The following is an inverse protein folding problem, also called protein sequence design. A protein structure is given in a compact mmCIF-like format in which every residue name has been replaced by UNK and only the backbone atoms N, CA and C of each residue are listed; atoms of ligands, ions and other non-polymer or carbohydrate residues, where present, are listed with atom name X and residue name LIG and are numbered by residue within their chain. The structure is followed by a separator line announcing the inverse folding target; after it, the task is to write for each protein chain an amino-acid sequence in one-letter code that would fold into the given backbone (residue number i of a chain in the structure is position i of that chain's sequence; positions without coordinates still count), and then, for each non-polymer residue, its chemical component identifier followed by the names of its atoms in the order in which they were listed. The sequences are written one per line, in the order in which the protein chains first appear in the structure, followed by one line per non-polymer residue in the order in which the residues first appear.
data_IF_929402084455
#
_entry.id   IF_929402084455
#
_cell.length_a   1.000
_cell.length_b   1.000
_cell.length_c   1.000
_cell.angle_alpha   90.00
_cell.angle_beta   90.00
_cell.angle_gamma   90.00
#
_symmetry.space_group_name_H-M   'P 1'
#
loop_
_entity.id
_entity.type
_entity.pdbx_description
1 polymer ?
#
# COMPACT_ATOMS: atom_id res chain seq x y z
N UNK A 1 -7.15 48.80 6.41
CA UNK A 1 -7.37 47.46 6.78
C UNK A 1 -6.54 46.26 5.52
N UNK A 2 -5.35 46.46 6.38
CA UNK A 2 -4.04 45.68 5.61
C UNK A 2 -3.73 44.55 6.41
N UNK A 3 -4.18 43.10 5.76
CA UNK A 3 -3.79 41.82 6.79
C UNK A 3 -2.13 41.73 6.53
N UNK A 4 -1.23 42.11 7.93
CA UNK A 4 0.18 42.27 7.57
C UNK A 4 0.26 40.85 7.99
N UNK A 5 0.56 39.63 7.39
CA UNK A 5 0.53 38.45 7.48
C UNK A 5 2.43 38.28 7.81
N UNK A 6 2.91 37.97 9.01
CA UNK A 6 3.95 37.91 9.38
C UNK A 6 4.86 36.76 8.36
N UNK A 7 6.34 36.94 7.96
CA UNK A 7 7.40 36.07 7.23
C UNK A 7 7.24 34.84 7.77
N UNK A 8 6.33 34.48 8.26
CA UNK A 8 6.89 32.91 9.42
C UNK A 8 5.66 31.82 8.81
N UNK A 9 4.68 32.35 8.01
CA UNK A 9 3.60 31.05 7.75
C UNK A 9 3.47 30.77 6.10
N UNK A 10 4.70 30.47 5.34
CA UNK A 10 4.94 29.49 4.20
C UNK A 10 5.10 27.98 4.96
N UNK A 11 3.85 27.57 4.57
CA UNK A 11 3.77 25.74 4.63
C UNK A 11 5.07 25.33 4.06
N UNK A 12 5.85 24.80 4.66
CA UNK A 12 6.92 24.38 3.91
C UNK A 12 7.18 23.37 3.52
N UNK A 13 6.37 23.70 2.38
CA UNK A 13 6.64 22.52 0.75
C UNK A 13 8.12 23.23 0.17
N UNK A 14 9.32 23.19 1.08
CA UNK A 14 10.36 23.38 0.71
C UNK A 14 10.92 22.72 -0.35
N UNK A 15 11.30 23.33 -1.80
CA UNK A 15 11.53 22.47 -3.09
C UNK A 15 12.43 21.40 -2.36
N UNK A 16 12.22 20.37 -3.06
CA UNK A 16 12.81 19.23 -2.81
C UNK A 16 13.93 18.56 -3.28
N UNK A 17 14.15 19.34 -4.24
CA UNK A 17 15.58 19.85 -5.35
C UNK A 17 16.37 21.15 -5.32
N UNK A 18 17.47 21.13 -5.51
CA UNK A 18 18.06 22.33 -4.90
C UNK A 18 19.16 22.15 -6.09
N UNK A 19 20.33 23.20 -5.97
CA UNK A 19 21.47 23.69 -6.75
C UNK A 19 21.16 25.03 -7.57
N UNK A 20 22.25 25.15 -8.27
CA UNK A 20 21.69 26.31 -9.33
C UNK A 20 21.03 26.10 -10.73
N UNK A 21 20.96 24.75 -10.61
CA UNK A 21 20.25 24.47 -11.68
C UNK A 21 19.11 23.71 -11.71
N UNK A 22 18.92 23.54 -10.19
CA UNK A 22 17.85 22.08 -9.82
C UNK A 22 18.31 20.83 -9.76
N UNK A 23 19.60 20.52 -9.73
CA UNK A 23 20.03 19.17 -10.53
C UNK A 23 20.53 18.24 -9.06
N UNK A 24 20.08 18.94 -7.82
CA UNK A 24 20.24 17.86 -7.11
C UNK A 24 19.06 17.66 -6.76
N UNK A 25 18.92 15.79 -6.09
CA UNK A 25 17.60 15.81 -5.82
C UNK A 25 17.88 15.38 -3.95
N UNK A 26 17.07 16.00 -2.77
CA UNK A 26 16.85 15.80 -1.95
C UNK A 26 16.35 14.14 -1.39
N UNK A 27 16.68 13.43 -0.66
CA UNK A 27 16.43 12.04 -0.09
C UNK A 27 14.90 12.39 0.34
N UNK A 28 14.04 12.40 0.04
CA UNK A 28 12.51 12.19 0.28
C UNK A 28 12.44 11.07 1.57
N UNK A 29 12.87 10.08 1.53
CA UNK A 29 12.31 9.15 2.47
C UNK A 29 12.66 9.36 4.28
N UNK A 30 13.97 10.07 4.30
CA UNK A 30 13.55 9.62 5.96
C UNK A 30 12.66 10.53 6.96
N UNK A 31 11.61 11.24 6.32
CA UNK A 31 10.24 12.02 6.66
C UNK A 31 9.37 11.17 6.75
N UNK A 32 9.31 9.93 5.80
CA UNK A 32 7.71 9.17 5.50
C UNK A 32 7.69 8.09 6.17
N UNK A 33 6.25 8.40 6.09
CA UNK A 33 5.67 7.20 7.19
C UNK A 33 4.42 6.05 6.35
N UNK A 34 5.82 5.35 4.69
CA UNK A 34 5.23 3.96 3.99
C UNK A 34 4.08 3.27 5.45
N UNK A 35 3.30 2.68 5.59
CA UNK A 35 2.66 1.87 6.30
C UNK A 35 2.46 0.33 6.23
N UNK A 36 2.64 -0.62 6.99
CA UNK A 36 2.00 -1.81 6.60
C UNK A 36 3.60 -2.50 5.85
N UNK A 37 4.42 -2.31 6.21
CA UNK A 37 5.78 -2.89 5.59
C UNK A 37 6.05 -2.80 3.93
N UNK A 38 5.04 -1.30 3.76
CA UNK A 38 5.72 -0.49 2.43
C UNK A 38 7.08 -0.13 2.54
N UNK A 39 7.89 -0.04 1.60
CA UNK A 39 9.36 0.53 1.18
C UNK A 39 9.05 2.17 0.18
N UNK A 40 9.66 3.11 0.92
CA UNK A 40 9.69 4.10 0.70
C UNK A 40 10.77 4.72 -0.62
N UNK A 41 10.23 4.76 -1.81
CA UNK A 41 11.03 5.20 -3.11
C UNK A 41 11.29 6.57 -2.95
N UNK A 42 12.68 7.14 -2.98
CA UNK A 42 12.80 8.85 -3.57
C UNK A 42 12.33 9.21 -4.68
N UNK A 43 11.95 9.75 -5.39
CA UNK A 43 12.04 10.60 -6.48
C UNK A 43 12.30 11.72 -7.13
N UNK A 44 11.93 12.41 -8.08
CA UNK A 44 12.38 14.10 -8.56
C UNK A 44 11.60 14.62 -7.82
N UNK A 45 11.40 15.27 -6.53
CA UNK A 45 11.14 16.25 -6.08
C UNK A 45 9.72 15.70 -5.39
N UNK A 46 9.81 14.73 -5.13
CA UNK A 46 8.67 14.11 -4.45
C UNK A 46 9.19 12.45 -4.22
N UNK A 47 8.14 11.81 -3.52
CA UNK A 47 8.44 10.13 -2.67
C UNK A 47 7.37 9.67 -3.17
N UNK A 48 7.43 8.07 -3.36
CA UNK A 48 6.09 7.46 -3.62
C UNK A 48 6.18 6.02 -2.74
N UNK A 49 5.39 5.45 -2.07
CA UNK A 49 4.92 4.36 -1.40
C UNK A 49 5.22 3.35 -2.52
N UNK A 50 5.89 1.91 -2.63
CA UNK A 50 5.88 0.78 -3.10
C UNK A 50 5.38 0.01 -1.97
N UNK A 51 3.72 -0.63 -1.95
CA UNK A 51 3.29 -1.42 -1.12
C UNK A 51 3.64 -2.69 -1.75
N UNK A 52 3.28 -3.17 -0.57
CA UNK A 52 2.74 -4.68 -0.71
C UNK A 52 1.76 -5.13 -1.43
N UNK A 53 1.70 -6.24 -1.62
CA UNK A 53 0.48 -6.64 -2.87
C UNK A 53 -0.44 -6.32 -2.15
N UNK A 54 -0.79 -6.50 -0.94
CA UNK A 54 -2.07 -6.72 0.29
C UNK A 54 -2.82 -5.30 0.61
N UNK A 55 -1.61 -4.37 -0.02
CA UNK A 55 -1.84 -3.08 0.63
C UNK A 55 -2.19 -1.97 -0.96
N UNK A 56 -2.70 -1.29 -0.31
CA UNK A 56 -3.21 0.03 -1.34
C UNK A 56 -2.95 1.49 -1.29
N UNK A 57 -2.65 2.35 -1.81
CA UNK A 57 -3.40 3.68 -1.32
C UNK A 57 -1.52 4.66 -1.45
N UNK A 58 -1.30 5.85 -1.63
CA UNK A 58 -0.19 6.65 -0.96
C UNK A 58 0.63 6.65 -0.42
N UNK A 59 -0.23 5.59 0.88
CA UNK A 59 1.07 5.18 2.51
C UNK A 59 0.66 3.92 3.03
N UNK A 60 0.09 3.41 1.49
CA UNK A 60 0.23 1.86 1.90
C UNK A 60 -0.63 1.21 2.99
N UNK A 61 -1.78 2.63 3.67
CA UNK A 61 -3.00 2.29 4.43
C UNK A 61 -3.97 1.57 3.98
N UNK A 62 -4.13 1.89 3.00
CA UNK A 62 -5.65 1.30 2.36
C UNK A 62 -5.59 -0.53 1.81
N UNK A 63 -6.51 -1.07 2.37
CA UNK A 63 -6.15 -2.31 2.17
C UNK A 63 -6.97 -3.20 0.63
N UNK A 64 -5.94 -3.84 0.05
CA UNK A 64 -6.36 -4.70 -1.01
C UNK A 64 -7.96 -5.37 -0.94
N UNK A 65 -9.21 -5.24 -1.27
CA UNK A 65 -10.16 -6.26 -1.35
C UNK A 65 -9.78 -7.17 -2.84
N UNK A 66 -8.96 -8.60 -2.23
CA UNK A 66 -8.68 -9.09 -3.42
C UNK A 66 -9.44 -9.87 -3.69
N UNK A 67 -11.04 -9.96 -3.07
CA UNK A 67 -12.25 -10.88 -3.44
C UNK A 67 -12.96 -10.02 -4.57
N UNK A 68 -12.73 -8.95 -4.57
CA UNK A 68 -13.06 -7.97 -5.99
C UNK A 68 -12.35 -8.13 -6.91
N UNK A 69 -11.15 -7.43 -6.73
CA UNK A 69 -9.90 -7.85 -7.94
C UNK A 69 -9.57 -8.96 -8.49
N UNK A 70 -9.83 -9.91 -7.65
CA UNK A 70 -9.63 -11.25 -8.22
C UNK A 70 -10.90 -12.27 -8.02
N UNK A 71 -11.93 -12.24 -8.31
CA UNK A 71 -13.30 -13.09 -8.49
C UNK A 71 -13.35 -14.63 -7.91
N UNK A 72 -12.21 -15.02 -8.59
CA UNK A 72 -11.79 -16.68 -8.79
C UNK A 72 -10.58 -16.72 -7.98
N UNK A 73 -10.07 -15.89 -6.54
CA UNK A 73 -8.90 -16.40 -5.71
C UNK A 73 -9.33 -17.49 -4.77
N UNK A 74 -10.83 -17.67 -4.59
CA UNK A 74 -11.69 -18.76 -4.18
C UNK A 74 -11.91 -20.13 -5.23
N UNK A 75 -10.68 -21.10 -5.02
CA UNK A 75 -10.80 -21.88 -6.28
C UNK A 75 -12.13 -23.00 -5.41
N UNK A 76 -12.62 -23.50 -6.79
CA UNK A 76 -13.36 -24.77 -6.17
C UNK A 76 -14.48 -24.14 -5.71
N UNK A 77 -15.71 -23.41 -5.77
CA UNK A 77 -16.82 -22.65 -5.68
C UNK A 77 -16.20 -22.08 -4.27
N UNK A 78 -15.58 -21.93 -3.73
CA UNK A 78 -15.07 -21.24 -2.47
C UNK A 78 -15.45 -19.84 -2.23
N UNK A 79 -16.28 -19.41 -1.35
CA UNK A 79 -16.74 -17.95 -0.77
C UNK A 79 -15.76 -17.36 -0.30
N UNK A 80 -15.47 -16.02 -1.12
CA UNK A 80 -14.09 -15.05 -0.75
C UNK A 80 -14.76 -14.51 0.92
N UNK A 81 -13.85 -14.58 1.51
CA UNK A 81 -13.97 -12.97 2.53
C UNK A 81 -12.88 -11.95 2.67
N UNK A 82 -12.96 -10.83 2.41
CA UNK A 82 -11.35 -10.12 2.41
C UNK A 82 -11.56 -9.55 4.20
N UNK A 83 -10.40 -9.41 4.16
CA UNK A 83 -9.90 -8.97 5.36
C UNK A 83 -8.58 -8.15 5.92
N UNK A 84 -8.38 -7.25 6.83
CA UNK A 84 -7.20 -6.66 6.89
C UNK A 84 -6.03 -7.06 6.69
N UNK A 85 -5.45 -6.94 5.34
CA UNK A 85 -3.80 -6.96 4.54
C UNK A 85 -4.02 -8.34 4.51
N UNK A 86 -4.91 -9.14 3.92
CA UNK A 86 -4.94 -10.35 3.76
C UNK A 86 -6.83 -10.94 3.13
N UNK A 87 -6.97 -12.35 2.61
CA UNK A 87 -8.68 -13.03 2.02
C UNK A 87 -8.50 -14.06 3.33
N UNK A 88 -9.69 -14.62 3.22
CA UNK A 88 -9.91 -15.78 3.97
C UNK A 88 -11.25 -16.44 2.75
N UNK A 89 -10.76 -17.80 2.49
CA UNK A 89 -11.81 -18.54 1.41
C UNK A 89 -12.60 -19.70 2.45
N UNK A 90 -13.98 -19.58 2.58
CA UNK A 90 -14.82 -20.28 2.92
C UNK A 90 -15.33 -21.99 1.82
N UNK A 91 -14.19 -22.80 2.18
CA UNK A 91 -14.44 -23.97 1.37
C UNK A 91 -16.25 -24.90 1.27
N UNK A 92 -16.70 -25.10 0.05
CA UNK A 92 -17.81 -26.01 0.15
C UNK A 92 -17.21 -27.27 0.72
N UNK A 93 -18.35 -28.20 0.85
CA UNK A 93 -18.55 -29.57 1.29
C UNK A 93 -17.47 -30.28 0.57
N UNK A 94 -16.30 -30.98 1.29
CA UNK A 94 -15.32 -31.86 0.80
C UNK A 94 -14.14 -31.33 0.19
N UNK A 95 -14.17 -29.98 0.88
CA UNK A 95 -12.71 -29.21 0.47
C UNK A 95 -12.06 -28.41 1.77
N UNK A 96 -11.00 -28.61 1.85
CA UNK A 96 -10.31 -28.27 2.99
C UNK A 96 -9.06 -27.42 2.44
N UNK A 97 -8.52 -26.41 3.83
CA UNK A 97 -7.53 -25.69 4.14
C UNK A 97 -6.23 -26.70 3.96
N UNK A 98 -5.39 -26.39 3.15
CA UNK A 98 -3.99 -27.00 2.91
C UNK A 98 -2.91 -26.20 3.69
N UNK A 99 -2.88 -26.78 5.19
CA UNK A 99 -1.66 -26.31 6.16
C UNK A 99 -0.22 -26.37 5.15
N UNK A 100 0.34 -27.20 4.02
CA UNK A 100 1.45 -27.76 3.52
C UNK A 100 1.82 -26.81 2.55
N UNK A 101 1.23 -26.64 1.70
CA UNK A 101 1.57 -25.20 0.98
C UNK A 101 1.15 -23.69 1.33
N UNK A 102 1.96 -23.35 0.91
CA UNK A 102 1.54 -21.53 1.45
C UNK A 102 0.95 -20.94 1.48
N UNK A 103 -0.11 -21.52 0.59
CA UNK A 103 -1.40 -20.87 -0.02
C UNK A 103 -2.64 -21.35 0.96
N UNK A 104 -2.26 -20.77 2.53
CA UNK A 104 -3.32 -20.77 3.62
C UNK A 104 -5.22 -19.91 2.70
N UNK A 105 -5.19 -19.88 1.98
CA UNK A 105 -6.07 -18.74 1.27
C UNK A 105 -6.57 -19.60 -0.01
N UNK A 106 -6.45 -20.63 -0.22
CA UNK A 106 -7.07 -21.46 -1.54
C UNK A 106 -7.53 -22.65 -0.68
N UNK A 107 -8.82 -22.67 -1.81
CA UNK A 107 -10.09 -24.66 -1.20
C UNK A 107 -9.28 -25.31 -2.01
N UNK A 108 -8.31 -26.36 -1.65
CA UNK A 108 -7.57 -27.30 -2.15
C UNK A 108 -8.58 -28.66 -2.30
N UNK A 109 -8.45 -29.76 -2.35
CA UNK A 109 -8.49 -31.03 -2.68
C UNK A 109 -7.51 -31.71 -1.75
N UNK A 110 -8.96 -32.31 -0.69
CA UNK A 110 -7.77 -33.53 0.11
C UNK A 110 -7.06 -34.47 -0.49
#
# INVERSE_FOLDING_TARGET
MTVTYPLSAVHSHSRRIHGPNCEINIDDCPSYDCQNGGTCMDGVNTYNCQCPPDWTGLYCTDDVDECHLQPNTCQHGGTCYNTLGSYNCVCVNGWSFDHIIRDYEACCVT
#
